data_IF_460637966293
#
_entry.id   IF_460637966293
#
_cell.length_a   1.000
_cell.length_b   1.000
_cell.length_c   1.000
_cell.angle_alpha   90.00
_cell.angle_beta   90.00
_cell.angle_gamma   90.00
#
_symmetry.space_group_name_H-M   'P 1'
#
loop_
_entity.id
_entity.type
_entity.pdbx_description
1 polymer ?
#
# COMPACT_ATOMS: atom_id res chain seq x y z
N UNK A 1 -32.49 24.30 -12.62
CA UNK A 1 -32.53 23.55 -11.95
C UNK A 1 -31.48 22.69 -11.99
N UNK A 2 -31.49 21.84 -13.26
CA UNK A 2 -30.86 20.90 -13.61
C UNK A 2 -29.56 20.84 -13.18
N UNK A 3 -28.99 22.07 -13.59
CA UNK A 3 -27.36 21.92 -13.07
C UNK A 3 -26.94 21.58 -11.80
N UNK A 4 -27.53 22.20 -10.71
CA UNK A 4 -27.18 22.41 -8.83
C UNK A 4 -27.34 20.93 -8.89
N UNK A 5 -28.33 20.37 -9.06
CA UNK A 5 -28.49 18.74 -8.87
C UNK A 5 -27.67 17.80 -9.66
N UNK A 6 -26.45 18.23 -10.72
CA UNK A 6 -25.70 17.12 -11.57
C UNK A 6 -24.87 18.00 -11.02
N UNK A 7 -24.38 19.26 -10.37
CA UNK A 7 -22.82 19.36 -9.96
C UNK A 7 -22.67 19.19 -8.35
N UNK A 8 -24.04 19.08 -7.28
CA UNK A 8 -23.97 17.88 -6.31
C UNK A 8 -23.59 16.22 -6.75
N UNK A 9 -24.73 15.98 -7.47
CA UNK A 9 -24.42 14.04 -8.05
C UNK A 9 -23.16 14.05 -8.18
N UNK A 10 -21.98 15.08 -9.16
CA UNK A 10 -20.71 15.20 -9.22
C UNK A 10 -19.72 15.15 -7.97
N UNK A 11 -19.74 16.03 -7.27
CA UNK A 11 -19.48 16.55 -5.71
C UNK A 11 -19.59 15.20 -4.92
N UNK A 12 -20.18 14.67 -4.77
CA UNK A 12 -20.55 13.32 -3.79
C UNK A 12 -19.86 11.60 -4.69
N UNK A 13 -19.82 12.02 -5.56
CA UNK A 13 -18.27 11.18 -6.14
C UNK A 13 -16.89 11.13 -5.78
N UNK A 14 -16.72 12.13 -4.51
CA UNK A 14 -15.26 12.63 -4.49
C UNK A 14 -15.72 12.60 -2.45
N UNK A 15 -16.14 11.77 -2.13
CA UNK A 15 -16.45 11.87 -0.80
C UNK A 15 -15.30 12.46 0.45
N UNK A 16 -14.12 11.32 0.16
CA UNK A 16 -13.41 11.42 1.11
C UNK A 16 -12.08 12.85 0.60
N UNK A 17 -12.19 13.06 0.08
CA UNK A 17 -11.48 14.43 -0.87
C UNK A 17 -11.23 14.07 -1.97
N UNK A 18 -10.24 15.09 -2.79
CA UNK A 18 -10.37 15.52 -3.91
C UNK A 18 -11.38 15.96 -4.70
N UNK A 19 -11.09 16.83 -5.95
CA UNK A 19 -12.58 17.34 -6.50
C UNK A 19 -12.71 17.07 -7.98
N UNK A 20 -13.77 17.31 -8.84
CA UNK A 20 -13.49 17.56 -10.13
C UNK A 20 -14.11 18.94 -11.03
N UNK A 21 -13.00 18.92 -11.39
CA UNK A 21 -12.53 20.59 -12.17
C UNK A 21 -14.04 20.75 -13.33
N UNK A 22 -14.53 21.89 -12.84
CA UNK A 22 -15.79 22.22 -14.19
C UNK A 22 -15.21 23.73 -14.40
N UNK A 23 -15.42 24.06 -15.40
CA UNK A 23 -15.72 25.54 -15.66
C UNK A 23 -17.43 25.86 -15.76
N UNK A 24 -17.95 27.20 -15.37
CA UNK A 24 -19.58 27.57 -16.09
C UNK A 24 -19.24 28.77 -16.44
N UNK A 25 -19.70 28.96 -17.73
CA UNK A 25 -19.57 30.21 -18.51
C UNK A 25 -20.94 30.81 -18.30
N UNK A 26 -20.80 31.89 -17.84
CA UNK A 26 -22.35 32.61 -17.74
C UNK A 26 -22.22 33.99 -18.85
N UNK A 27 -23.19 33.71 -20.07
CA UNK A 27 -23.45 34.39 -20.96
C UNK A 27 -24.91 35.86 -20.82
N UNK A 28 -24.34 36.62 -20.74
CA UNK A 28 -25.34 37.99 -20.93
C UNK A 28 -25.93 38.14 -22.14
N UNK A 29 -27.25 38.79 -22.17
CA UNK A 29 -27.52 39.03 -23.51
C UNK A 29 -26.78 39.89 -24.22
N UNK A 30 -26.20 40.89 -23.75
CA UNK A 30 -25.68 42.28 -24.40
C UNK A 30 -24.08 41.13 -24.77
N UNK A 31 -24.13 39.91 -24.58
CA UNK A 31 -22.95 39.26 -25.19
C UNK A 31 -21.57 38.95 -24.46
N UNK A 32 -21.64 39.66 -23.15
CA UNK A 32 -20.62 39.75 -22.19
C UNK A 32 -20.69 38.27 -21.76
N UNK A 33 -19.53 37.68 -21.16
CA UNK A 33 -19.34 36.36 -20.96
C UNK A 33 -18.12 36.17 -20.02
N UNK A 34 -18.60 35.71 -18.37
CA UNK A 34 -17.88 35.58 -17.05
C UNK A 34 -17.66 33.96 -16.96
N UNK A 35 -16.31 33.32 -16.88
CA UNK A 35 -16.18 31.97 -16.64
C UNK A 35 -15.25 31.86 -15.05
N UNK A 36 -16.02 30.96 -14.15
CA UNK A 36 -15.70 30.38 -13.18
C UNK A 36 -15.59 29.26 -13.19
N UNK A 37 -14.35 28.99 -12.56
CA UNK A 37 -14.02 27.35 -12.25
C UNK A 37 -14.92 26.65 -10.46
N UNK A 38 -15.07 25.87 -11.15
CA UNK A 38 -15.50 24.81 -9.83
C UNK A 38 -14.99 23.94 -9.23
N UNK A 39 -14.74 23.64 -8.33
CA UNK A 39 -13.83 22.14 -7.97
C UNK A 39 -14.86 21.33 -6.88
N UNK A 40 -15.57 20.52 -7.54
CA UNK A 40 -16.55 19.61 -7.59
C UNK A 40 -16.45 18.52 -6.40
N UNK A 41 -16.79 18.71 -5.18
CA UNK A 41 -16.29 17.27 -3.86
C UNK A 41 -17.04 17.71 -2.84
N UNK A 42 -17.32 16.93 -1.73
CA UNK A 42 -16.98 17.10 -0.41
C UNK A 42 -15.92 17.39 0.40
N UNK A 43 -16.51 17.30 1.31
CA UNK A 43 -14.94 18.00 2.81
C UNK A 43 -14.14 18.99 2.50
N UNK A 44 -15.35 20.08 2.21
CA UNK A 44 -15.11 21.75 2.09
C UNK A 44 -15.10 22.45 0.75
N UNK A 45 -15.34 21.25 -0.45
CA UNK A 45 -15.00 21.88 -2.04
C UNK A 45 -16.28 22.42 -2.12
N UNK A 46 -16.42 23.08 -3.74
CA UNK A 46 -17.89 22.81 -3.71
C UNK A 46 -19.21 22.08 -4.08
N UNK A 47 -20.29 22.20 -3.91
CA UNK A 47 -20.89 21.29 -4.37
C UNK A 47 -22.18 21.78 -5.44
N UNK A 48 -22.00 22.92 -6.09
CA UNK A 48 -23.04 23.53 -7.06
C UNK A 48 -22.58 25.03 -7.06
N UNK A 49 -22.74 25.57 -8.16
CA UNK A 49 -22.33 26.94 -8.09
C UNK A 49 -23.13 28.44 -7.14
N UNK A 50 -24.66 27.59 -6.80
CA UNK A 50 -24.86 28.59 -5.67
C UNK A 50 -24.41 28.45 -4.73
N UNK A 51 -23.77 27.16 -4.28
CA UNK A 51 -22.58 26.81 -3.11
C UNK A 51 -21.38 27.92 -2.99
N UNK A 52 -21.18 27.96 -4.23
CA UNK A 52 -19.36 28.57 -4.50
C UNK A 52 -19.61 30.10 -4.14
N UNK A 53 -21.23 30.41 -5.04
CA UNK A 53 -21.22 31.76 -4.63
C UNK A 53 -21.75 32.22 -3.04
N UNK A 54 -22.15 31.38 -2.31
CA UNK A 54 -22.52 31.72 -0.83
C UNK A 54 -21.52 31.59 0.05
N UNK A 55 -20.19 30.68 -0.61
CA UNK A 55 -19.18 30.56 0.56
C UNK A 55 -18.39 31.66 0.29
N UNK A 56 -18.49 32.31 -0.82
CA UNK A 56 -17.61 33.49 -1.25
C UNK A 56 -17.96 34.65 -0.47
N UNK A 57 -19.52 34.87 -0.34
CA UNK A 57 -20.31 35.63 0.11
C UNK A 57 -19.94 35.58 1.75
N UNK A 58 -19.86 34.43 2.28
CA UNK A 58 -20.05 33.93 3.62
C UNK A 58 -18.28 34.40 4.18
N UNK A 59 -17.01 33.87 3.19
CA UNK A 59 -15.63 34.41 3.42
C UNK A 59 -15.53 35.53 3.77
N UNK A 60 -16.55 36.47 2.55
CA UNK A 60 -15.76 37.57 2.36
C UNK A 60 -16.54 38.33 3.91
N UNK A 61 -17.72 38.18 4.07
CA UNK A 61 -18.40 38.54 5.47
C UNK A 61 -17.68 38.36 6.37
N UNK A 62 -17.05 37.22 6.86
CA UNK A 62 -16.15 36.70 7.81
C UNK A 62 -14.60 37.85 8.09
N UNK A 63 -14.29 37.75 6.54
CA UNK A 63 -12.83 38.28 6.73
C UNK A 63 -12.67 39.65 6.02
N UNK A 64 -13.43 40.69 5.81
CA UNK A 64 -13.23 41.84 4.77
C UNK A 64 -12.63 43.01 5.88
N UNK A 65 -12.58 42.68 7.32
CA UNK A 65 -11.87 43.26 7.70
C UNK A 65 -10.53 42.84 8.46
N UNK A 66 -10.54 41.70 8.45
CA UNK A 66 -8.83 41.02 8.60
C UNK A 66 -7.83 41.65 8.54
N UNK A 67 -7.05 42.32 8.69
CA UNK A 67 -5.54 43.07 8.59
C UNK A 67 -4.54 42.29 7.49
N UNK A 68 -4.42 40.73 7.81
CA UNK A 68 -3.95 40.30 6.87
C UNK A 68 -4.05 39.83 5.58
N UNK A 69 -5.35 40.47 5.66
CA UNK A 69 -6.47 40.08 3.63
C UNK A 69 -6.75 41.01 3.58
N UNK A 70 -6.02 42.55 2.96
CA UNK A 70 -6.35 43.75 2.23
C UNK A 70 -6.87 43.43 1.21
N UNK A 71 -7.04 42.54 0.70
CA UNK A 71 -7.37 42.07 -0.94
C UNK A 71 -8.74 41.98 -1.05
N UNK A 72 -9.27 41.43 0.06
CA UNK A 72 -10.92 41.23 0.05
C UNK A 72 -11.57 42.54 0.12
N UNK A 73 -11.00 44.07 0.72
CA UNK A 73 -11.50 44.98 0.51
C UNK A 73 -10.99 45.99 -0.51
N UNK A 74 -9.72 45.73 -0.80
CA UNK A 74 -9.03 46.98 -1.90
C UNK A 74 -8.99 46.51 -3.27
N UNK A 75 -9.35 45.31 -3.55
CA UNK A 75 -9.47 44.39 -4.89
C UNK A 75 -10.36 44.59 -5.67
N UNK A 76 -10.98 45.99 -6.83
CA UNK A 76 -12.26 46.28 -7.39
C UNK A 76 -12.52 45.07 -7.76
N UNK A 77 -12.04 44.16 -8.44
CA UNK A 77 -12.84 42.62 -9.26
C UNK A 77 -13.56 41.74 -8.10
N UNK A 78 -12.57 42.05 -6.85
CA UNK A 78 -13.25 41.46 -5.82
C UNK A 78 -15.14 41.91 -5.16
N UNK A 79 -14.57 43.14 -5.10
CA UNK A 79 -15.93 43.86 -4.64
C UNK A 79 -16.84 43.81 -5.44
N UNK A 80 -16.37 44.20 -6.86
CA UNK A 80 -17.57 43.86 -8.25
C UNK A 80 -18.39 42.56 -7.94
N UNK A 81 -17.64 41.44 -7.95
CA UNK A 81 -18.33 40.48 -7.77
C UNK A 81 -19.07 40.03 -6.16
N UNK A 82 -18.67 40.38 -5.32
CA UNK A 82 -19.49 40.31 -4.27
C UNK A 82 -20.69 41.61 -4.38
N UNK A 83 -20.70 42.54 -4.60
CA UNK A 83 -21.69 43.41 -5.45
C UNK A 83 -22.78 42.77 -6.20
N UNK A 84 -22.29 42.00 -7.56
CA UNK A 84 -22.92 41.25 -8.19
C UNK A 84 -23.54 40.40 -7.48
N UNK A 85 -22.96 38.83 -6.92
CA UNK A 85 -23.29 37.96 -5.89
C UNK A 85 -24.54 38.28 -5.51
N UNK A 86 -24.84 39.30 -4.42
CA UNK A 86 -25.31 40.28 -3.62
C UNK A 86 -26.66 40.45 -4.50
N UNK A 87 -27.07 40.66 -5.71
CA UNK A 87 -27.91 40.94 -6.55
C UNK A 87 -29.07 39.55 -7.09
N UNK A 88 -27.77 38.46 -6.71
CA UNK A 88 -28.93 36.87 -7.18
C UNK A 88 -29.58 36.62 -6.23
N UNK A 89 -30.71 35.89 -6.47
CA UNK A 89 -31.63 35.60 -5.35
C UNK A 89 -30.85 33.74 -5.71
N UNK A 90 -30.04 33.36 -4.36
CA UNK A 90 -30.41 31.60 -4.97
C UNK A 90 -30.97 30.81 -3.57
N UNK A 91 -31.00 29.56 -4.02
CA UNK A 91 -32.28 28.36 -3.52
C UNK A 91 -30.99 28.33 -2.41
N UNK A 92 -31.47 28.59 -1.24
CA UNK A 92 -30.50 28.48 0.11
C UNK A 92 -31.05 27.38 0.94
N UNK A 93 -32.18 26.55 0.63
CA UNK A 93 -32.58 25.39 1.10
C UNK A 93 -31.90 24.42 0.49
N UNK A 94 -32.26 24.65 -0.78
CA UNK A 94 -31.34 23.40 -1.61
C UNK A 94 -29.89 23.34 -1.38
N UNK A 95 -28.90 24.21 -0.94
CA UNK A 95 -27.78 25.07 -0.74
C UNK A 95 -27.74 23.69 0.85
N UNK A 96 -28.35 24.40 1.55
CA UNK A 96 -28.26 23.79 2.78
C UNK A 96 -28.36 22.29 2.82
N UNK A 97 -29.60 21.81 2.11
CA UNK A 97 -29.54 20.01 1.85
C UNK A 97 -28.74 19.78 1.56
N UNK A 98 -28.12 20.40 0.39
CA UNK A 98 -27.09 19.71 -0.32
C UNK A 98 -25.80 19.39 0.75
N UNK A 99 -25.41 20.24 1.39
CA UNK A 99 -24.58 20.10 2.26
C UNK A 99 -24.26 19.44 3.27
N UNK A 100 -25.34 19.35 3.43
CA UNK A 100 -25.99 17.97 4.87
C UNK A 100 -25.60 17.08 4.06
N UNK A 101 -26.05 16.92 2.76
CA UNK A 101 -26.35 15.32 2.17
C UNK A 101 -24.43 15.00 1.58
N UNK A 102 -23.92 16.21 1.63
CA UNK A 102 -22.36 15.82 1.40
C UNK A 102 -21.73 15.67 2.42
N UNK A 103 -22.20 16.12 3.84
CA UNK A 103 -21.54 15.77 5.07
C UNK A 103 -21.81 14.24 5.39
N UNK A 104 -23.11 13.54 5.34
CA UNK A 104 -23.50 12.32 5.32
C UNK A 104 -22.97 11.61 4.58
N UNK A 105 -22.54 11.92 3.56
CA UNK A 105 -21.47 10.92 2.44
C UNK A 105 -20.38 10.71 2.85
N UNK A 106 -19.92 12.12 3.52
CA UNK A 106 -18.19 11.52 3.42
C UNK A 106 -18.67 10.85 4.74
N UNK A 107 -19.05 11.08 5.66
CA UNK A 107 -19.45 10.00 7.28
C UNK A 107 -19.29 8.99 6.91
N UNK A 108 -20.33 8.24 5.87
CA UNK A 108 -20.35 7.04 5.77
C UNK A 108 -19.29 6.51 4.70
N UNK A 109 -18.63 7.07 3.66
CA UNK A 109 -17.38 6.83 3.02
C UNK A 109 -16.60 6.39 4.26
N UNK A 110 -15.77 7.67 5.45
CA UNK A 110 -15.28 7.21 6.18
C UNK A 110 -15.10 5.66 6.94
N UNK A 111 -16.31 5.58 7.22
CA UNK A 111 -16.70 4.31 8.07
C UNK A 111 -16.59 3.28 7.48
N UNK A 112 -17.16 3.03 5.88
CA UNK A 112 -16.84 2.37 4.50
C UNK A 112 -15.22 1.54 4.60
N UNK A 113 -14.09 3.01 4.86
CA UNK A 113 -12.87 2.68 4.94
C UNK A 113 -12.09 2.31 5.88
N UNK A 114 -12.95 2.76 7.08
CA UNK A 114 -12.41 1.78 8.47
C UNK A 114 -12.64 0.23 8.53
N UNK A 115 -13.87 0.20 8.11
CA UNK A 115 -14.93 -1.45 7.84
C UNK A 115 -13.72 -2.04 7.04
N UNK A 116 -13.22 -1.71 6.16
CA UNK A 116 -12.59 -2.50 4.98
C UNK A 116 -10.74 -2.78 6.13
N UNK A 117 -10.15 -1.64 6.60
CA UNK A 117 -9.05 -1.54 7.04
C UNK A 117 -9.38 -2.51 8.13
N UNK A 118 -9.93 -2.33 9.10
CA UNK A 118 -10.21 -3.62 10.19
C UNK A 118 -10.43 -4.87 9.81
N UNK A 119 -11.04 -5.02 8.81
CA UNK A 119 -11.29 -6.30 7.89
C UNK A 119 -10.02 -7.43 7.57
N UNK A 120 -9.44 -6.00 6.83
CA UNK A 120 -7.79 -6.63 6.36
C UNK A 120 -6.67 -6.45 7.23
N UNK A 121 -6.60 -6.46 8.83
CA UNK A 121 -6.56 -6.30 9.98
C UNK A 121 -6.30 -7.75 10.38
N UNK A 122 -7.84 -7.85 10.84
CA UNK A 122 -8.06 -9.15 11.07
C UNK A 122 -7.94 -10.09 10.25
N UNK A 123 -8.07 -10.35 8.74
CA UNK A 123 -7.39 -11.41 8.15
C UNK A 123 -6.30 -11.56 8.41
N UNK A 124 -5.45 -10.50 8.37
CA UNK A 124 -3.73 -10.48 8.56
C UNK A 124 -3.51 -11.02 9.61
N UNK A 125 -4.31 -11.49 11.17
CA UNK A 125 -3.76 -11.27 12.10
C UNK A 125 -4.19 -12.99 11.91
N UNK A 126 -4.94 -13.18 11.59
CA UNK A 126 -5.69 -14.20 11.75
C UNK A 126 -5.05 -15.69 10.47
N UNK A 127 -4.01 -15.07 9.23
CA UNK A 127 -3.30 -15.75 8.62
C UNK A 127 -1.95 -15.90 9.31
N UNK A 128 -1.08 -14.97 10.13
CA UNK A 128 -0.38 -15.30 10.72
C UNK A 128 -0.37 -15.99 11.77
N UNK A 129 -1.57 -15.92 12.84
CA UNK A 129 -2.17 -16.90 13.94
C UNK A 129 -2.27 -18.31 13.29
N UNK A 130 -2.76 -18.39 12.04
CA UNK A 130 -2.81 -19.24 11.17
C UNK A 130 -0.88 -20.27 11.19
N UNK A 131 -0.47 -19.45 10.23
CA UNK A 131 1.02 -19.56 10.14
C UNK A 131 1.75 -19.97 11.16
N UNK A 132 1.86 -19.25 12.39
CA UNK A 132 2.72 -19.44 13.76
C UNK A 132 2.07 -20.82 14.16
N UNK A 133 0.44 -21.33 14.34
CA UNK A 133 0.34 -22.53 14.48
C UNK A 133 1.06 -23.88 13.71
N UNK A 134 0.92 -23.20 12.37
CA UNK A 134 1.39 -24.18 11.67
C UNK A 134 2.72 -24.42 11.81
N UNK A 135 3.45 -23.53 12.07
CA UNK A 135 5.14 -23.43 12.42
C UNK A 135 5.12 -24.57 13.15
N UNK A 136 5.02 -24.34 14.26
CA UNK A 136 4.73 -24.94 15.59
C UNK A 136 4.71 -26.07 15.67
N UNK A 137 3.96 -26.66 14.80
CA UNK A 137 3.60 -28.33 15.02
C UNK A 137 4.15 -28.53 13.95
N UNK A 138 4.80 -28.38 12.76
CA UNK A 138 5.87 -28.81 11.96
C UNK A 138 7.09 -28.68 12.57
N UNK A 139 7.50 -27.92 13.32
CA UNK A 139 8.79 -28.01 14.02
C UNK A 139 8.43 -29.22 15.33
N UNK A 140 7.57 -29.02 15.53
CA UNK A 140 7.49 -30.39 16.89
C UNK A 140 7.11 -31.56 16.01
N UNK A 141 6.75 -31.75 15.05
CA UNK A 141 6.88 -32.89 14.36
C UNK A 141 7.84 -33.54 13.79
N UNK A 142 9.10 -32.25 13.34
CA UNK A 142 10.50 -32.75 12.54
C UNK A 142 11.32 -33.99 14.06
N UNK A 143 11.75 -35.05 13.07
CA UNK A 143 12.83 -35.81 13.48
C UNK A 143 13.96 -35.48 13.12
N UNK A 144 14.71 -34.83 14.35
CA UNK A 144 16.07 -34.13 13.77
C UNK A 144 17.54 -35.51 14.18
N UNK A 145 18.21 -35.21 13.97
CA UNK A 145 19.08 -36.38 13.96
C UNK A 145 19.80 -35.62 14.88
N UNK A 146 20.69 -36.53 16.34
CA UNK A 146 21.18 -35.49 17.18
C UNK A 146 22.78 -35.56 17.10
N UNK A 147 23.26 -36.19 16.01
CA UNK A 147 24.84 -35.31 15.64
C UNK A 147 24.27 -33.99 14.43
N UNK A 148 23.17 -34.17 14.17
CA UNK A 148 23.24 -32.73 13.31
C UNK A 148 23.38 -30.83 14.27
N UNK A 149 23.99 -30.28 13.18
CA UNK A 149 24.85 -29.37 13.48
C UNK A 149 23.92 -27.71 12.99
N UNK A 150 23.26 -28.30 12.02
CA UNK A 150 22.22 -27.62 10.96
C UNK A 150 21.32 -28.07 10.09
N UNK A 151 20.97 -27.42 9.25
CA UNK A 151 19.63 -27.78 8.28
C UNK A 151 20.21 -26.81 7.03
N UNK A 152 20.12 -27.07 5.76
CA UNK A 152 20.34 -26.87 4.30
C UNK A 152 18.72 -27.21 3.88
N UNK A 153 18.83 -25.24 3.77
CA UNK A 153 17.37 -25.13 2.96
C UNK A 153 17.36 -24.07 2.02
N UNK A 154 16.59 -25.02 0.88
CA UNK A 154 16.22 -24.29 -0.55
C UNK A 154 15.30 -23.17 -0.25
N UNK A 155 15.11 -21.70 -0.41
CA UNK A 155 13.73 -20.51 -0.39
C UNK A 155 13.93 -20.17 -1.78
N UNK A 156 12.69 -20.21 -2.46
CA UNK A 156 12.20 -19.38 -3.25
C UNK A 156 11.80 -17.99 -3.34
N UNK A 157 12.27 -17.36 -3.51
CA UNK A 157 12.00 -15.42 -3.30
C UNK A 157 11.72 -15.13 -4.31
N UNK A 158 10.50 -14.29 -4.38
CA UNK A 158 9.91 -13.26 -5.47
C UNK A 158 9.76 -11.77 -5.17
N UNK A 159 9.14 -10.84 -5.91
CA UNK A 159 9.36 -9.69 -5.87
C UNK A 159 7.62 -9.29 -5.54
N UNK A 160 7.41 -8.91 -4.13
CA UNK A 160 5.71 -9.01 -3.98
C UNK A 160 5.33 -7.32 -4.63
N UNK A 161 4.84 -7.48 -5.67
CA UNK A 161 4.40 -6.55 -6.55
C UNK A 161 3.24 -5.72 -5.47
N UNK A 162 2.61 -6.66 -4.86
CA UNK A 162 1.36 -6.11 -4.13
C UNK A 162 1.25 -5.15 -2.90
N UNK A 163 2.43 -5.81 -2.33
CA UNK A 163 3.20 -4.81 -0.90
C UNK A 163 4.16 -3.63 -1.29
N UNK A 164 5.08 -4.11 -2.88
CA UNK A 164 5.95 -2.49 -3.07
C UNK A 164 5.37 -1.84 -3.91
N UNK A 165 6.11 -0.72 -3.37
CA UNK A 165 5.69 1.03 -4.31
C UNK A 165 7.01 0.90 -4.74
N UNK A 166 7.29 0.90 -5.62
CA UNK A 166 8.52 1.68 -6.68
C UNK A 166 8.79 2.67 -6.71
N UNK A 167 7.18 3.89 -6.78
CA UNK A 167 7.04 5.05 -6.58
C UNK A 167 7.96 6.08 -5.52
N UNK A 168 7.60 5.08 -3.84
CA UNK A 168 8.55 5.55 -2.36
C UNK A 168 9.60 4.93 -2.56
N UNK A 169 9.84 3.99 -3.29
CA UNK A 169 11.19 2.95 -3.43
C UNK A 169 11.08 1.98 -2.29
N UNK A 170 9.83 1.58 -1.87
CA UNK A 170 9.58 0.34 -0.96
C UNK A 170 9.58 -0.66 -1.87
N UNK A 171 10.67 -1.57 -1.47
CA UNK A 171 10.46 -2.65 -1.75
C UNK A 171 10.62 -4.37 -1.34
N UNK A 172 9.06 -4.82 -1.47
CA UNK A 172 9.11 -5.98 -0.59
C UNK A 172 9.13 -7.21 -1.42
N UNK A 173 9.76 -8.71 -0.73
CA UNK A 173 9.85 -9.87 -1.26
C UNK A 173 8.86 -10.78 -0.59
N UNK A 174 8.65 -11.74 -1.34
CA UNK A 174 7.94 -12.70 -0.59
C UNK A 174 8.35 -14.27 -1.03
N UNK A 175 8.44 -15.22 0.40
CA UNK A 175 9.07 -16.17 -0.20
C UNK A 175 8.27 -17.70 -0.31
N UNK A 176 7.21 -18.10 -1.26
CA UNK A 176 6.56 -18.72 -1.78
C UNK A 176 6.68 -20.30 -1.06
N UNK A 177 8.30 -20.95 -1.24
CA UNK A 177 8.81 -22.39 -1.10
C UNK A 177 9.66 -21.52 -0.18
N UNK A 178 9.73 -22.94 0.60
CA UNK A 178 10.95 -23.19 1.45
C UNK A 178 11.06 -24.70 1.52
N UNK A 179 12.12 -25.35 1.64
CA UNK A 179 12.07 -26.93 1.32
C UNK A 179 13.59 -27.12 2.24
N UNK A 180 13.53 -28.24 2.68
CA UNK A 180 14.40 -28.74 3.80
C UNK A 180 14.69 -30.02 2.86
N UNK A 181 16.01 -29.78 2.36
CA UNK A 181 17.04 -30.58 1.69
C UNK A 181 17.82 -31.55 2.67
N UNK A 182 18.29 -31.40 3.64
CA UNK A 182 19.17 -32.47 4.54
C UNK A 182 19.40 -31.44 5.62
N UNK A 183 19.74 -32.54 6.77
CA UNK A 183 20.86 -32.32 8.08
C UNK A 183 22.31 -32.59 7.87
N UNK A 184 22.85 -31.27 8.13
CA UNK A 184 24.28 -31.52 8.33
C UNK A 184 24.88 -31.38 9.64
N UNK A 185 26.04 -31.87 9.30
CA UNK A 185 27.36 -32.64 10.38
C UNK A 185 28.33 -31.12 10.97
N UNK A 186 28.35 -30.13 10.28
CA UNK A 186 29.20 -28.82 9.64
C UNK A 186 28.17 -27.96 10.54
N UNK A 187 29.29 -27.06 11.31
CA UNK A 187 28.98 -25.58 11.19
C UNK A 187 29.26 -24.48 10.17
N UNK A 188 30.41 -24.92 9.32
CA UNK A 188 30.96 -24.40 8.31
C UNK A 188 29.83 -24.42 7.10
N UNK A 189 29.96 -23.31 6.31
CA UNK A 189 29.34 -23.28 4.84
C UNK A 189 29.66 -23.92 3.91
N UNK A 190 29.66 -25.30 3.34
CA UNK A 190 30.72 -25.73 2.49
C UNK A 190 29.90 -25.97 1.61
N UNK A 191 30.05 -25.16 0.46
CA UNK A 191 29.41 -25.18 -0.51
C UNK A 191 29.18 -26.59 -1.34
N UNK A 192 30.13 -27.63 -1.61
CA UNK A 192 30.27 -28.61 -2.10
C UNK A 192 29.17 -29.59 -1.02
N UNK A 193 28.79 -29.28 0.15
CA UNK A 193 27.59 -29.71 0.32
C UNK A 193 26.23 -29.09 0.28
N UNK A 194 26.37 -27.41 -0.05
CA UNK A 194 24.86 -27.56 -0.12
C UNK A 194 24.41 -28.08 -1.79
N UNK A 195 25.35 -27.76 -2.45
CA UNK A 195 25.17 -28.38 -3.83
C UNK A 195 24.82 -30.14 -3.77
N UNK A 196 25.36 -30.91 -3.08
CA UNK A 196 24.82 -32.12 -2.94
C UNK A 196 23.31 -32.37 -2.72
N UNK A 197 23.14 -31.51 -1.23
CA UNK A 197 21.87 -31.06 -1.09
C UNK A 197 20.74 -31.31 -2.06
N UNK A 198 21.24 -30.17 -2.99
CA UNK A 198 20.18 -29.98 -4.21
C UNK A 198 19.68 -31.28 -4.69
N UNK A 199 20.48 -32.17 -4.70
CA UNK A 199 19.80 -33.42 -5.65
C UNK A 199 19.12 -33.89 -4.81
N UNK A 200 18.59 -33.74 -3.85
CA UNK A 200 17.61 -34.12 -2.93
C UNK A 200 16.37 -34.14 -3.26
N UNK A 201 15.93 -32.19 -4.34
CA UNK A 201 14.49 -32.28 -4.42
C UNK A 201 15.02 -31.75 -6.03
N UNK A 202 13.84 -31.79 -6.77
CA UNK A 202 13.78 -31.87 -8.38
C UNK A 202 13.36 -30.58 -8.92
N UNK A 203 13.30 -29.45 -8.11
CA UNK A 203 13.00 -28.09 -8.28
C UNK A 203 15.00 -27.16 -7.81
N UNK A 204 15.30 -28.15 -7.27
CA UNK A 204 16.79 -27.35 -7.24
C UNK A 204 18.10 -28.22 -7.66
N UNK A 205 17.89 -28.94 -8.06
CA UNK A 205 18.77 -30.10 -8.72
C UNK A 205 20.27 -29.56 -10.33
N UNK A 206 19.65 -28.46 -10.65
CA UNK A 206 19.95 -27.60 -11.53
C UNK A 206 21.54 -26.69 -10.92
N UNK A 207 21.16 -26.51 -9.22
CA UNK A 207 21.86 -25.69 -8.83
C UNK A 207 23.48 -26.70 -7.89
N UNK A 208 22.90 -27.53 -8.09
CA UNK A 208 24.26 -28.63 -7.96
C UNK A 208 25.32 -28.60 -9.03
N UNK A 209 24.81 -28.04 -10.20
CA UNK A 209 25.96 -27.81 -11.41
C UNK A 209 26.50 -26.35 -11.27
N UNK A 210 28.07 -26.45 -10.86
CA UNK A 210 28.71 -25.13 -10.91
C UNK A 210 29.12 -24.55 -11.89
N UNK A 211 28.65 -24.56 -12.88
CA UNK A 211 28.24 -23.55 -14.33
C UNK A 211 26.98 -23.20 -14.42
N UNK A 212 25.90 -23.72 -13.44
CA UNK A 212 25.07 -22.52 -13.30
C UNK A 212 24.57 -22.13 -11.82
N UNK A 213 25.02 -22.04 -11.35
CA UNK A 213 24.86 -20.99 -9.88
C UNK A 213 26.28 -20.55 -9.17
N UNK A 214 25.77 -19.56 -8.57
CA UNK A 214 26.83 -18.66 -7.94
C UNK A 214 27.30 -19.05 -6.08
N UNK A 215 28.57 -18.84 -6.04
CA UNK A 215 28.84 -18.92 -4.41
C UNK A 215 28.84 -17.66 -3.75
N UNK A 216 27.60 -16.99 -2.70
CA UNK A 216 27.63 -16.01 -2.27
C UNK A 216 28.65 -16.08 -0.73
N UNK A 217 29.80 -15.47 -0.49
CA UNK A 217 30.62 -15.49 0.43
C UNK A 217 30.17 -14.51 1.56
N UNK A 218 28.84 -13.29 1.11
CA UNK A 218 28.90 -12.03 1.72
C UNK A 218 28.16 -12.15 3.47
N UNK A 219 29.01 -11.97 4.54
CA UNK A 219 27.81 -12.40 5.45
C UNK A 219 27.65 -10.88 6.43
N UNK A 220 27.94 -10.15 5.22
CA UNK A 220 27.55 -8.57 5.83
C UNK A 220 26.28 -8.00 5.80
N UNK A 221 25.32 -8.55 5.11
CA UNK A 221 23.85 -7.99 4.93
C UNK A 221 23.41 -7.12 3.44
N UNK A 222 24.90 -6.82 3.11
CA UNK A 222 25.03 -5.85 1.58
C UNK A 222 25.22 -7.04 0.91
N UNK A 223 24.38 -6.64 -0.81
CA UNK A 223 24.13 -7.64 -1.74
C UNK A 223 23.54 -8.94 -1.35
N UNK A 224 23.88 -9.69 -2.34
CA UNK A 224 22.82 -10.81 -2.61
C UNK A 224 23.07 -12.04 -1.60
N UNK A 225 23.39 -11.72 -0.37
CA UNK A 225 23.32 -12.55 0.60
C UNK A 225 24.33 -13.31 0.67
N UNK A 226 23.97 -14.85 1.30
CA UNK A 226 24.90 -15.28 2.12
C UNK A 226 24.84 -16.71 1.44
N UNK A 227 24.77 -17.80 0.58
CA UNK A 227 24.36 -18.83 -0.02
C UNK A 227 24.77 -19.10 -1.33
N UNK A 228 23.96 -20.59 -1.80
CA UNK A 228 24.51 -20.76 -3.58
C UNK A 228 22.80 -20.09 -3.96
N UNK A 229 23.09 -19.49 -5.28
CA UNK A 229 21.71 -19.65 -5.95
C UNK A 229 21.98 -19.65 -7.32
N UNK A 230 21.18 -19.22 -8.17
CA UNK A 230 21.51 -18.90 -9.87
C UNK A 230 22.40 -17.96 -10.07
N UNK A 231 22.97 -18.33 -11.97
CA UNK A 231 23.85 -17.08 -11.89
C UNK A 231 23.25 -15.93 -11.73
N UNK A 232 22.56 -15.79 -12.47
CA UNK A 232 21.63 -14.16 -12.92
C UNK A 232 20.23 -13.55 -11.33
N UNK A 233 21.39 -14.80 -10.02
CA UNK A 233 20.44 -14.19 -9.32
C UNK A 233 20.83 -12.16 -8.68
N UNK A 234 19.16 -11.67 -8.79
CA UNK A 234 19.10 -10.64 -8.25
C UNK A 234 18.22 -10.19 -7.39
N UNK A 235 18.56 -11.07 -6.07
CA UNK A 235 17.57 -11.06 -4.91
C UNK A 235 15.94 -11.21 -5.03
N UNK A 236 15.60 -12.41 -6.67
CA UNK A 236 14.59 -13.24 -6.55
C UNK A 236 15.32 -14.48 -7.09
N UNK A 237 14.74 -15.60 -7.36
CA UNK A 237 15.24 -16.90 -7.08
C UNK A 237 15.46 -17.51 -6.37
N UNK A 238 15.97 -18.75 -6.34
CA UNK A 238 16.16 -19.88 -5.72
C UNK A 238 17.19 -19.54 -5.26
N UNK A 239 17.60 -19.86 -3.69
CA UNK A 239 18.54 -19.58 -2.84
C UNK A 239 18.41 -20.42 -1.64
N UNK A 240 20.12 -21.49 -1.82
CA UNK A 240 20.10 -22.54 -0.74
C UNK A 240 21.63 -22.20 0.02
N UNK A 241 20.72 -22.23 1.39
CA UNK A 241 21.75 -21.37 2.97
C UNK A 241 21.77 -22.58 3.75
N UNK A 242 22.73 -22.55 4.82
CA UNK A 242 22.72 -23.12 5.53
C UNK A 242 22.37 -22.46 7.00
N UNK A 243 21.41 -23.07 7.86
CA UNK A 243 21.46 -22.98 9.46
C UNK A 243 21.93 -23.14 10.43
N UNK A 244 22.56 -22.84 11.09
CA UNK A 244 23.16 -23.65 12.09
C UNK A 244 22.74 -23.69 12.95
N UNK A 245 22.73 -24.48 14.27
CA UNK A 245 21.88 -25.11 15.50
C UNK A 245 22.74 -24.06 16.10
N UNK A 246 22.82 -22.63 17.04
CA UNK A 246 23.39 -22.40 18.04
C UNK A 246 23.02 -22.99 19.46
N UNK A 247 21.89 -23.13 19.35
CA UNK A 247 21.46 -24.17 20.74
C UNK A 247 21.10 -25.25 20.46
N UNK A 248 21.32 -26.44 20.90
CA UNK A 248 21.32 -27.97 20.85
C UNK A 248 19.89 -28.69 21.58
N UNK A 249 19.95 -27.76 22.82
CA UNK A 249 18.23 -28.24 23.78
C UNK A 249 17.09 -27.73 22.50
N UNK A 250 17.21 -27.21 21.29
CA UNK A 250 16.72 -26.33 21.07
C UNK A 250 16.60 -26.20 19.23
N UNK A 251 16.73 -27.30 18.49
CA UNK A 251 17.11 -27.25 17.05
C UNK A 251 16.07 -26.87 16.32
N UNK A 252 15.32 -26.90 16.73
CA UNK A 252 13.23 -27.62 15.77
C UNK A 252 13.18 -25.73 15.34
N UNK A 253 13.98 -25.03 16.13
CA UNK A 253 13.10 -23.35 16.23
C UNK A 253 14.22 -22.71 14.97
N UNK A 254 15.07 -23.45 14.36
CA UNK A 254 16.61 -22.92 13.47
C UNK A 254 15.82 -23.48 12.05
N UNK A 255 14.86 -24.47 12.29
CA UNK A 255 14.15 -24.69 10.79
C UNK A 255 13.00 -24.10 10.21
N UNK A 256 12.90 -23.76 9.52
CA UNK A 256 11.88 -22.63 8.59
C UNK A 256 10.58 -23.79 8.08
N UNK A 257 9.04 -22.61 8.50
CA UNK A 257 8.52 -23.70 8.17
C UNK A 257 8.74 -23.91 6.36
N UNK A 258 8.27 -24.95 5.98
CA UNK A 258 8.34 -25.82 4.74
C UNK A 258 8.34 -26.87 3.89
N UNK A 259 8.52 -27.37 3.21
CA UNK A 259 8.74 -28.80 2.77
C UNK A 259 9.47 -29.68 3.07
N UNK A 260 9.17 -30.52 3.38
CA UNK A 260 10.57 -31.92 3.81
C UNK A 260 10.81 -32.68 2.86
N UNK A 261 12.32 -32.80 2.07
CA UNK A 261 12.50 -33.19 0.88
C UNK A 261 14.44 -33.70 1.20
N UNK A 262 14.21 -34.60 2.95
CA UNK A 262 15.26 -35.35 2.95
C UNK A 262 15.05 -36.76 2.92
N UNK A 263 16.23 -37.23 2.11
CA UNK A 263 16.64 -38.25 1.49
C UNK A 263 17.12 -39.35 2.51
N UNK A 264 16.65 -40.18 2.70
CA UNK A 264 16.71 -41.37 3.61
C UNK A 264 17.82 -41.55 3.70
#
# INVERSE_FOLDING_TARGET
MDFEHKALAIAKQNPLGGYDKTNVTVTFENGDQHQCRLDLGCNGNDIGFADHCLSSLEYHQKHQFDTDKPSLRNDEHHQQLIALMLTYRFEIGFVTDARIQTIKATELAKQQEREKELAKREQQEKEQKEHQANEVAFQSALVIPEWAKGVIVATYTEYDKELSDPHVGDHHTKTPRTIILAWSTHTKRLFPELRKACLNHPDTVFLNNKEQSCEHRNNYGIGQGDGLTVLDYNYHGWCIQKMVFWNTAIKAKYVPFGEVAIQE
#
